data_IF_872252546918
#
_entry.id   IF_872252546918
#
_cell.length_a   1.000
_cell.length_b   1.000
_cell.length_c   1.000
_cell.angle_alpha   90.00
_cell.angle_beta   90.00
_cell.angle_gamma   90.00
#
_symmetry.space_group_name_H-M   'P 1'
#
loop_
_entity.id
_entity.type
_entity.pdbx_description
1 polymer ?
#
# COMPACT_ATOMS: atom_id res chain seq x y z
N UNK A 1 -43.40 9.91 -22.60
CA UNK A 1 -43.27 8.73 -21.22
C UNK A 1 -41.66 8.33 -20.80
N UNK A 2 -41.16 8.96 -20.06
CA UNK A 2 -39.38 9.09 -19.83
C UNK A 2 -39.25 8.14 -18.60
N UNK A 3 -38.79 7.11 -18.91
CA UNK A 3 -38.15 6.26 -17.90
C UNK A 3 -37.77 7.00 -17.01
N UNK A 4 -38.00 7.45 -15.54
CA UNK A 4 -37.22 7.47 -14.76
C UNK A 4 -36.33 6.64 -14.27
N UNK A 5 -35.38 6.01 -14.53
CA UNK A 5 -34.72 5.15 -13.77
C UNK A 5 -33.82 5.96 -12.85
N UNK A 6 -35.14 5.95 -11.75
CA UNK A 6 -33.77 6.73 -10.66
C UNK A 6 -33.18 5.18 -9.75
N UNK A 7 -32.01 4.99 -10.61
CA UNK A 7 -31.28 4.43 -9.69
C UNK A 7 -30.83 4.77 -8.22
N UNK A 8 -31.33 4.62 -7.48
CA UNK A 8 -31.32 4.65 -6.09
C UNK A 8 -29.72 4.14 -6.30
N UNK A 9 -28.54 5.17 -5.79
CA UNK A 9 -27.58 4.56 -5.48
C UNK A 9 -27.32 3.95 -4.21
N UNK A 10 -26.54 2.99 -4.74
CA UNK A 10 -26.40 1.92 -3.36
C UNK A 10 -25.62 2.05 -2.46
N UNK A 11 -26.09 1.95 -1.17
CA UNK A 11 -25.67 2.83 0.00
C UNK A 11 -24.44 2.66 0.19
N UNK A 12 -23.72 3.42 0.90
CA UNK A 12 -22.15 2.86 1.11
C UNK A 12 -22.10 1.61 2.60
N UNK A 13 -23.10 1.70 3.15
CA UNK A 13 -23.61 0.75 3.84
C UNK A 13 -24.58 -0.27 4.12
N UNK A 14 -25.01 -1.28 4.04
CA UNK A 14 -26.01 -1.64 3.66
C UNK A 14 -27.32 -1.23 5.02
N UNK A 15 -28.14 -0.98 5.03
CA UNK A 15 -29.61 -0.76 5.73
C UNK A 15 -29.56 -1.48 7.25
N UNK A 16 -29.45 -1.50 8.31
CA UNK A 16 -29.79 -2.15 9.04
C UNK A 16 -28.40 -2.14 10.28
N UNK A 17 -27.43 -1.10 10.26
CA UNK A 17 -26.58 -1.27 11.28
C UNK A 17 -26.24 0.17 11.74
N UNK A 18 -26.06 0.13 13.27
CA UNK A 18 -25.86 0.62 14.10
C UNK A 18 -24.52 0.98 14.56
N UNK A 19 -23.79 1.97 15.50
CA UNK A 19 -22.34 1.94 15.93
C UNK A 19 -21.88 0.76 16.39
N UNK A 20 -22.82 0.08 17.54
CA UNK A 20 -22.42 -1.22 18.44
C UNK A 20 -22.18 -2.08 17.04
N UNK A 21 -23.12 -2.57 15.93
CA UNK A 21 -22.98 -3.56 15.08
C UNK A 21 -22.30 -3.84 14.35
N UNK A 22 -21.59 -2.66 13.75
CA UNK A 22 -20.39 -2.36 13.34
C UNK A 22 -19.40 -2.53 14.05
N UNK A 23 -19.23 -2.07 15.14
CA UNK A 23 -17.68 -2.07 15.93
C UNK A 23 -17.54 -3.94 16.39
N UNK A 24 -19.35 -4.60 16.70
CA UNK A 24 -19.09 -6.27 16.58
C UNK A 24 -18.77 -7.08 15.46
N UNK A 25 -19.44 -6.22 14.91
CA UNK A 25 -18.92 -7.17 13.25
C UNK A 25 -17.30 -7.38 12.88
N UNK A 26 -16.51 -5.70 12.61
CA UNK A 26 -15.22 -5.76 12.44
C UNK A 26 -14.17 -6.15 13.68
N UNK A 27 -14.67 -5.98 14.78
CA UNK A 27 -13.57 -6.67 16.08
C UNK A 27 -14.44 -7.73 16.37
N UNK A 28 -15.06 -8.57 16.01
CA UNK A 28 -15.68 -9.93 16.20
C UNK A 28 -14.40 -11.18 15.01
N UNK A 29 -14.11 -10.60 13.39
CA UNK A 29 -12.97 -10.95 12.66
C UNK A 29 -11.35 -10.58 13.47
N UNK A 30 -11.05 -9.64 14.26
CA UNK A 30 -9.99 -9.98 14.76
C UNK A 30 -9.85 -10.71 16.49
N UNK A 31 -10.88 -10.70 17.54
CA UNK A 31 -11.13 -10.68 18.54
C UNK A 31 -11.84 -12.47 18.27
N UNK A 32 -11.79 -12.95 17.19
CA UNK A 32 -12.49 -14.36 17.24
C UNK A 32 -11.56 -15.21 17.91
N UNK A 33 -12.54 -16.14 18.63
CA UNK A 33 -11.92 -17.43 19.51
C UNK A 33 -10.80 -18.25 18.62
N UNK A 34 -11.47 -18.63 18.05
CA UNK A 34 -10.83 -19.59 16.73
C UNK A 34 -10.88 -19.22 15.22
N UNK A 35 -9.33 -19.33 15.30
CA UNK A 35 -8.56 -18.45 13.91
C UNK A 35 -9.85 -19.36 13.09
N UNK A 36 -9.85 -19.46 11.94
CA UNK A 36 -10.58 -19.75 10.20
C UNK A 36 -9.63 -20.60 10.27
N UNK A 37 -10.17 -22.27 9.71
CA UNK A 37 -9.10 -22.93 8.89
C UNK A 37 -8.53 -22.75 7.65
N UNK A 38 -9.42 -21.74 6.94
CA UNK A 38 -8.67 -20.90 6.12
C UNK A 38 -7.88 -20.05 5.77
N UNK A 39 -7.83 -19.24 6.86
CA UNK A 39 -6.86 -18.47 7.20
C UNK A 39 -5.32 -19.43 7.34
N UNK A 40 -5.42 -20.18 8.26
CA UNK A 40 -4.59 -21.14 8.59
C UNK A 40 -3.86 -21.43 7.13
N UNK A 41 -4.29 -22.13 6.26
CA UNK A 41 -3.66 -22.64 4.84
C UNK A 41 -3.48 -22.05 3.92
N UNK A 42 -4.17 -20.66 4.26
CA UNK A 42 -3.65 -19.70 3.23
C UNK A 42 -2.51 -18.79 4.33
N UNK A 43 -1.79 -18.89 5.34
CA UNK A 43 -0.71 -18.63 5.92
C UNK A 43 0.07 -19.67 5.91
N UNK A 44 -0.42 -20.71 5.93
CA UNK A 44 1.00 -22.02 5.45
C UNK A 44 1.45 -21.81 4.20
N UNK A 45 0.43 -21.72 3.29
CA UNK A 45 0.65 -21.65 1.46
C UNK A 45 1.50 -20.51 1.34
N UNK A 46 1.47 -18.80 2.07
CA UNK A 46 2.13 -17.81 2.06
C UNK A 46 3.25 -18.31 2.98
N UNK A 47 3.42 -18.81 4.04
CA UNK A 47 4.81 -19.19 4.68
C UNK A 47 5.83 -19.70 3.61
N UNK A 48 5.27 -21.10 2.86
CA UNK A 48 6.26 -21.65 2.02
C UNK A 48 6.84 -21.06 0.96
N UNK A 49 6.10 -20.16 0.24
CA UNK A 49 6.51 -18.97 -0.66
C UNK A 49 7.80 -18.32 -0.18
N UNK A 50 6.95 -17.39 0.94
CA UNK A 50 8.26 -16.83 1.80
C UNK A 50 9.47 -17.97 2.34
N UNK A 51 9.05 -19.14 2.20
CA UNK A 51 11.02 -19.64 2.55
C UNK A 51 11.46 -20.36 0.83
N UNK A 52 10.49 -20.11 -0.13
CA UNK A 52 11.35 -20.70 -1.60
C UNK A 52 11.50 -19.28 -1.86
N UNK A 53 10.99 -17.80 -1.07
CA UNK A 53 11.85 -16.71 -1.81
C UNK A 53 13.10 -16.70 -1.26
N UNK A 54 13.21 -16.76 0.39
CA UNK A 54 14.48 -16.65 1.12
C UNK A 54 15.42 -17.85 0.69
N UNK A 55 15.20 -18.87 -0.05
CA UNK A 55 16.35 -19.95 -0.52
C UNK A 55 16.67 -19.40 -1.85
N UNK A 56 15.85 -18.52 -2.87
CA UNK A 56 16.08 -18.23 -3.65
C UNK A 56 17.22 -16.74 -3.70
N UNK A 57 16.84 -15.96 -3.03
CA UNK A 57 17.53 -15.04 -2.10
C UNK A 57 18.88 -15.61 -1.67
N UNK A 58 19.10 -16.38 -0.86
CA UNK A 58 20.33 -16.79 -0.22
C UNK A 58 21.08 -17.44 -1.65
N UNK A 59 20.17 -18.30 -2.94
CA UNK A 59 21.08 -18.30 -4.55
C UNK A 59 21.73 -17.01 -4.46
N UNK A 60 20.74 -15.99 -4.61
CA UNK A 60 20.95 -15.05 -5.56
C UNK A 60 22.04 -14.14 -4.53
N UNK A 61 22.53 -14.16 -3.21
CA UNK A 61 23.65 -14.09 -2.71
C UNK A 61 24.90 -14.28 -2.70
N UNK A 62 24.60 -15.67 -3.08
CA UNK A 62 25.91 -16.71 -2.84
C UNK A 62 26.91 -16.77 -4.10
N UNK A 63 25.70 -17.22 -4.96
CA UNK A 63 25.89 -16.77 -6.51
C UNK A 63 26.18 -15.88 -7.42
N UNK A 64 25.68 -14.78 -6.79
CA UNK A 64 25.90 -13.30 -7.48
C UNK A 64 24.51 -13.29 -8.55
N UNK A 65 24.38 -12.14 -8.91
CA UNK A 65 22.91 -11.61 -9.85
C UNK A 65 22.91 -12.48 -11.56
N UNK A 66 23.94 -13.15 -11.61
CA UNK A 66 24.23 -13.47 -12.78
C UNK A 66 23.00 -15.00 -12.93
N UNK A 67 22.56 -15.47 -12.00
CA UNK A 67 21.73 -16.58 -12.29
C UNK A 67 20.13 -15.95 -12.06
N UNK A 68 19.76 -14.98 -12.37
CA UNK A 68 19.10 -13.93 -13.45
C UNK A 68 19.16 -14.27 -14.52
N UNK A 69 19.82 -14.79 -15.14
CA UNK A 69 19.54 -15.09 -16.70
C UNK A 69 20.13 -13.57 -17.41
N UNK A 70 20.55 -12.58 -16.84
CA UNK A 70 20.76 -11.34 -17.55
C UNK A 70 21.96 -11.13 -18.42
N UNK A 71 21.97 -10.74 -19.82
CA UNK A 71 23.13 -10.06 -20.47
C UNK A 71 23.35 -8.87 -20.10
N UNK A 72 24.68 -8.26 -20.92
CA UNK A 72 25.44 -7.41 -21.14
C UNK A 72 24.43 -6.59 -22.15
N UNK A 73 23.45 -6.29 -22.98
CA UNK A 73 22.30 -5.57 -23.26
C UNK A 73 21.34 -5.37 -22.91
N UNK A 74 20.74 -6.76 -22.43
CA UNK A 74 19.54 -6.41 -21.42
C UNK A 74 20.00 -6.59 -19.67
N UNK A 75 20.48 -5.70 -19.14
CA UNK A 75 20.89 -5.49 -17.42
C UNK A 75 20.03 -5.71 -16.74
N UNK A 76 18.87 -5.05 -17.28
CA UNK A 76 17.61 -5.34 -15.96
C UNK A 76 16.52 -5.70 -16.66
N UNK A 77 16.17 -7.17 -16.13
CA UNK A 77 14.66 -8.38 -16.40
C UNK A 77 13.84 -7.99 -14.93
N UNK A 78 13.65 -8.85 -14.58
CA UNK A 78 11.93 -9.42 -13.39
C UNK A 78 12.42 -8.58 -11.91
N UNK A 79 13.73 -7.90 -11.87
CA UNK A 79 13.64 -7.61 -10.71
C UNK A 79 13.23 -5.97 -10.72
N UNK A 80 13.71 -5.54 -12.20
CA UNK A 80 13.42 -3.65 -12.07
C UNK A 80 11.82 -4.06 -12.01
N UNK A 81 11.22 -4.78 -13.43
CA UNK A 81 10.10 -5.15 -13.57
C UNK A 81 8.71 -5.36 -12.29
N UNK A 82 9.23 -6.23 -11.42
CA UNK A 82 8.92 -6.42 -10.06
C UNK A 82 8.68 -4.77 -9.47
N UNK A 83 10.18 -4.36 -9.02
CA UNK A 83 10.12 -3.42 -8.34
C UNK A 83 9.27 -2.43 -8.89
N UNK A 84 9.07 -1.71 -10.12
CA UNK A 84 7.91 -1.01 -10.69
C UNK A 84 6.53 -1.63 -10.87
N UNK A 85 6.34 -3.13 -10.54
CA UNK A 85 5.09 -3.49 -10.52
C UNK A 85 4.58 -3.39 -8.87
N UNK A 86 5.19 -3.43 -8.00
CA UNK A 86 5.15 -3.55 -6.47
C UNK A 86 5.02 -2.11 -5.76
N UNK A 87 5.68 -1.33 -6.38
CA UNK A 87 6.06 0.14 -5.93
C UNK A 87 4.48 0.67 -6.63
N UNK A 88 4.07 0.44 -7.83
CA UNK A 88 2.41 0.58 -8.47
C UNK A 88 1.35 0.11 -7.88
N UNK A 89 1.63 -1.23 -7.63
CA UNK A 89 0.23 -1.42 -6.56
C UNK A 89 0.28 -0.78 -5.02
N UNK A 90 1.26 -0.30 -4.64
CA UNK A 90 1.20 0.44 -3.79
C UNK A 90 0.60 1.98 -3.52
N UNK A 91 1.03 1.94 -4.76
CA UNK A 91 -0.16 3.58 -5.08
C UNK A 91 -1.53 3.80 -4.81
N UNK A 92 -2.31 2.74 -5.24
CA UNK A 92 -3.61 2.79 -4.92
C UNK A 92 -4.50 2.86 -3.34
N UNK A 93 -3.53 2.08 -2.57
CA UNK A 93 -4.03 2.34 -1.15
C UNK A 93 -3.79 3.71 -0.68
N UNK A 94 -2.61 4.32 -0.85
CA UNK A 94 -2.56 5.74 -0.67
C UNK A 94 -3.12 6.78 -1.28
N UNK A 95 -3.61 6.46 -2.72
CA UNK A 95 -5.08 7.38 -3.25
C UNK A 95 -5.90 6.66 -2.41
N UNK A 96 -6.86 5.72 -2.35
CA UNK A 96 -8.04 5.47 -1.90
C UNK A 96 -8.19 6.51 -0.56
N UNK A 97 -6.88 6.36 0.81
CA UNK A 97 -6.99 6.98 1.95
C UNK A 97 -6.86 8.13 1.73
N UNK A 98 -5.78 8.78 1.04
CA UNK A 98 -5.06 10.06 0.88
C UNK A 98 -6.00 11.22 -0.17
N UNK A 99 -5.86 10.62 -1.23
CA UNK A 99 -6.74 11.35 -2.34
C UNK A 99 -8.39 11.32 -2.49
N UNK A 100 -9.24 10.14 -2.10
CA UNK A 100 -10.41 10.48 -1.85
C UNK A 100 -10.71 11.46 -0.60
N UNK A 101 -9.53 11.22 0.54
CA UNK A 101 -10.23 12.03 1.52
C UNK A 101 -10.33 13.59 1.27
N UNK A 102 -8.66 13.89 0.56
CA UNK A 102 -9.41 15.41 0.28
C UNK A 102 -10.34 15.68 -1.22
N UNK A 103 -11.07 14.61 -1.37
CA UNK A 103 -12.84 14.62 -2.23
C UNK A 103 -13.69 14.32 -1.40
N UNK A 104 -13.49 14.12 -0.25
CA UNK A 104 -14.26 14.32 0.79
C UNK A 104 -15.02 13.05 0.66
N UNK A 105 -14.76 11.75 -0.04
CA UNK A 105 -15.17 10.56 -1.01
C UNK A 105 -15.69 9.94 0.35
N UNK A 106 -16.79 9.33 0.62
CA UNK A 106 -17.51 8.62 1.60
C UNK A 106 -17.11 7.13 1.60
N UNK A 107 -17.19 6.69 0.30
CA UNK A 107 -17.41 5.31 0.01
C UNK A 107 -15.80 4.71 0.18
N UNK A 108 -14.66 5.38 0.55
CA UNK A 108 -13.62 5.26 1.10
C UNK A 108 -13.43 4.93 2.21
N UNK A 109 -14.17 4.69 3.14
CA UNK A 109 -14.07 4.35 4.71
C UNK A 109 -14.41 3.49 4.86
N UNK A 110 -15.14 2.08 3.98
CA UNK A 110 -15.06 0.59 4.32
C UNK A 110 -14.17 0.04 3.67
N UNK A 111 -12.85 0.75 2.74
CA UNK A 111 -11.90 0.38 2.15
C UNK A 111 -10.24 0.85 2.46
N UNK A 112 -9.95 2.16 3.28
CA UNK A 112 -9.11 2.57 3.42
C UNK A 112 -7.93 1.69 4.21
N UNK A 113 -8.55 0.90 5.37
CA UNK A 113 -7.46 0.58 5.97
C UNK A 113 -7.07 -1.29 5.53
N UNK A 114 -7.55 -1.88 5.00
CA UNK A 114 -7.34 -3.02 4.04
C UNK A 114 -5.92 -2.60 3.10
N UNK A 115 -6.37 -1.37 2.02
CA UNK A 115 -6.19 -0.62 1.19
C UNK A 115 -4.48 -0.15 1.56
N UNK A 116 -4.92 0.71 2.75
CA UNK A 116 -3.18 0.80 3.19
C UNK A 116 -2.21 -0.02 3.76
N UNK A 117 -2.95 -1.16 4.01
CA UNK A 117 -1.82 -2.23 4.59
C UNK A 117 -1.68 -3.00 2.94
N UNK A 118 -2.22 -2.67 2.31
CA UNK A 118 -1.38 -3.60 0.94
C UNK A 118 -0.65 -2.41 0.70
N UNK A 119 -0.51 -1.40 0.51
CA UNK A 119 0.66 -0.57 0.36
C UNK A 119 1.94 -0.40 1.24
N UNK A 120 1.77 -0.56 2.60
CA UNK A 120 3.14 -1.43 3.71
C UNK A 120 3.54 -2.41 2.46
N UNK A 121 2.62 -3.76 2.94
CA UNK A 121 3.34 -4.77 2.29
C UNK A 121 3.89 -4.81 1.01
N UNK A 122 3.17 -3.57 -0.43
CA UNK A 122 3.56 -4.25 -1.76
C UNK A 122 4.94 -2.88 -1.54
N UNK A 123 5.34 -1.59 -0.76
CA UNK A 123 6.61 -1.42 -0.75
C UNK A 123 7.66 -1.67 -0.10
N UNK A 124 7.06 -2.75 1.11
CA UNK A 124 8.51 -3.52 1.52
C UNK A 124 8.86 -4.71 0.37
N UNK A 125 7.85 -5.72 -0.20
CA UNK A 125 8.55 -6.25 -1.35
C UNK A 125 9.15 -5.42 -2.26
N UNK A 126 8.99 -3.90 -2.74
CA UNK A 126 9.50 -3.38 -3.54
C UNK A 126 10.70 -3.10 -3.35
N UNK A 127 10.80 -2.58 -2.04
CA UNK A 127 12.34 -2.44 -1.50
C UNK A 127 13.44 -3.29 -1.28
N UNK A 128 13.03 -4.44 -1.37
CA UNK A 128 14.04 -5.32 -1.20
C UNK A 128 14.23 -5.55 -2.79
N UNK A 129 14.04 -4.82 -4.29
CA UNK A 129 14.40 -4.58 -5.77
C UNK A 129 15.86 -4.34 -5.92
N UNK A 130 15.63 -2.87 -4.94
CA UNK A 130 16.73 -2.11 -5.25
C UNK A 130 18.10 -2.31 -4.16
N UNK A 131 17.65 -2.84 -3.18
CA UNK A 131 19.02 -4.21 -2.85
C UNK A 131 19.50 -4.83 -3.39
N UNK A 132 18.89 -6.05 -3.59
CA UNK A 132 19.17 -7.50 -4.08
C UNK A 132 19.58 -7.31 -5.63
N UNK A 133 18.94 -6.32 -6.39
CA UNK A 133 19.26 -6.51 -8.30
C UNK A 133 20.90 -5.51 -8.01
N UNK A 134 21.50 -5.20 -7.29
CA UNK A 134 22.98 -4.78 -7.40
C UNK A 134 24.00 -5.95 -6.97
N UNK A 135 24.95 -5.81 -8.02
CA UNK A 135 25.69 -6.52 -8.07
C UNK A 135 26.75 -6.93 -6.02
N UNK A 136 26.72 -6.30 -5.65
CA UNK A 136 27.67 -5.89 -4.00
C UNK A 136 26.49 -5.34 -3.49
N UNK A 137 25.33 -6.29 -2.39
CA UNK A 137 24.34 -5.34 -1.87
C UNK A 137 24.71 -5.42 -0.76
N UNK A 138 25.81 -5.67 0.28
CA UNK A 138 26.20 -5.17 1.52
C UNK A 138 27.10 -3.73 1.32
N UNK A 139 26.88 -3.03 0.45
CA UNK A 139 27.32 -1.83 -0.01
C UNK A 139 26.18 -0.59 0.09
N UNK A 140 24.79 -1.05 -0.40
CA UNK A 140 23.69 -0.37 -0.50
C UNK A 140 23.59 1.09 0.71
N UNK A 141 24.68 1.03 1.42
CA UNK A 141 24.33 2.20 2.67
C UNK A 141 25.05 3.32 2.19
N UNK A 142 25.88 3.14 0.74
CA UNK A 142 26.77 4.19 0.45
C UNK A 142 25.58 4.68 -0.56
N UNK A 143 24.32 4.57 -1.30
CA UNK A 143 23.52 5.66 -1.49
C UNK A 143 22.58 5.78 -0.39
N UNK A 144 23.22 6.55 0.69
CA UNK A 144 22.18 7.26 1.69
C UNK A 144 23.83 8.90 1.77
N UNK A 145 23.06 9.67 2.18
CA UNK A 145 23.61 10.70 1.90
C UNK A 145 24.45 10.70 3.75
N UNK A 146 25.33 9.91 4.20
CA UNK A 146 26.18 10.35 5.43
C UNK A 146 27.45 10.73 5.37
N UNK A 147 28.12 11.67 6.89
CA UNK A 147 29.45 12.34 6.94
C UNK A 147 30.28 10.76 6.94
N UNK A 148 31.07 10.03 5.76
CA UNK A 148 32.07 9.69 5.32
C UNK A 148 33.49 9.86 5.71
N UNK A 149 34.21 9.01 6.54
CA UNK A 149 35.60 8.99 6.60
C UNK A 149 36.18 9.40 5.06
N UNK A 150 35.68 9.59 3.85
CA UNK A 150 36.23 9.50 2.65
C UNK A 150 35.78 11.04 1.68
N UNK A 151 34.56 11.64 2.84
CA UNK A 151 34.25 12.77 1.98
C UNK A 151 33.12 12.69 0.90
N UNK A 152 33.01 11.29 0.88
CA UNK A 152 32.16 11.05 -0.52
C UNK A 152 31.08 10.86 -0.35
N UNK A 153 30.13 11.31 -1.11
CA UNK A 153 28.46 11.56 -1.21
C UNK A 153 28.06 10.91 -2.55
N UNK A 154 26.83 10.70 -2.27
CA UNK A 154 26.21 10.18 -3.59
C UNK A 154 25.79 11.12 -4.59
N UNK A 155 25.71 10.32 -5.71
CA UNK A 155 25.29 11.35 -7.33
C UNK A 155 23.76 11.50 -7.23
N UNK A 156 23.51 13.11 -6.90
CA UNK A 156 22.22 13.62 -6.95
C UNK A 156 21.81 13.83 -8.19
N UNK A 157 22.42 13.64 -9.18
CA UNK A 157 21.48 13.14 -10.65
C UNK A 157 21.21 12.63 -11.16
N UNK A 158 21.41 10.68 -9.96
CA UNK A 158 20.93 10.03 -10.69
C UNK A 158 19.65 9.53 -9.93
N UNK A 159 18.59 9.27 -11.17
CA UNK A 159 17.17 8.91 -10.91
C UNK A 159 17.06 7.66 -10.03
N UNK A 160 18.19 6.76 -10.53
CA UNK A 160 18.31 5.53 -9.13
C UNK A 160 18.33 6.34 -7.66
N UNK A 161 18.97 7.15 -7.34
CA UNK A 161 19.45 7.96 -6.00
C UNK A 161 17.72 8.30 -5.34
N UNK A 162 17.01 9.09 -6.38
CA UNK A 162 16.12 9.64 -6.40
C UNK A 162 14.96 8.66 -5.80
N UNK A 163 15.74 7.09 -6.16
CA UNK A 163 14.38 6.17 -6.15
C UNK A 163 14.41 6.11 -4.07
N UNK A 164 15.87 5.52 -3.90
CA UNK A 164 16.29 5.66 -2.99
C UNK A 164 15.26 6.81 -1.98
N UNK A 165 15.19 8.00 -1.89
CA UNK A 165 14.82 8.71 -1.19
C UNK A 165 12.82 8.46 -1.39
N UNK A 166 12.87 8.66 -2.25
CA UNK A 166 11.48 8.43 -2.91
C UNK A 166 10.36 7.36 -2.23
N UNK A 167 10.87 6.10 -1.96
CA UNK A 167 10.68 4.80 -1.73
C UNK A 167 10.64 5.02 -0.05
N UNK A 168 12.04 5.44 0.52
CA UNK A 168 12.21 5.60 2.34
C UNK A 168 11.26 6.56 2.69
N UNK A 169 10.74 7.73 1.93
CA UNK A 169 10.04 8.45 2.51
C UNK A 169 8.63 8.13 2.30
N UNK A 170 7.92 7.35 1.31
CA UNK A 170 6.69 6.77 0.97
C UNK A 170 6.50 6.28 2.23
N UNK A 171 7.58 4.78 2.10
CA UNK A 171 7.73 3.83 3.12
C UNK A 171 7.19 4.63 4.42
N UNK A 172 7.70 5.53 4.76
CA UNK A 172 8.07 6.38 6.52
C UNK A 172 6.19 6.78 6.27
N UNK A 173 6.10 7.82 5.37
CA UNK A 173 4.64 8.77 5.68
C UNK A 173 3.91 7.27 5.39
N UNK A 174 3.54 6.50 4.53
CA UNK A 174 2.48 5.48 4.40
C UNK A 174 2.33 4.43 5.58
N UNK A 175 3.21 4.78 6.59
CA UNK A 175 3.53 3.59 7.76
C UNK A 175 2.94 4.81 9.25
N UNK A 176 3.21 6.19 8.70
CA UNK A 176 2.93 7.10 9.61
C UNK A 176 1.44 6.86 9.42
N UNK A 177 0.98 7.19 8.37
CA UNK A 177 -0.34 7.58 7.74
C UNK A 177 -1.38 6.37 8.23
N UNK A 178 -1.21 5.34 8.15
CA UNK A 178 -1.69 3.70 8.34
C UNK A 178 -1.89 3.59 9.91
N UNK A 179 -0.54 3.58 10.72
CA UNK A 179 -0.31 4.11 12.36
C UNK A 179 -1.30 4.89 12.59
N UNK A 180 -1.54 5.90 11.97
CA UNK A 180 -2.14 6.98 12.99
C UNK A 180 -3.90 6.93 12.89
N UNK A 181 -3.89 6.57 11.79
CA UNK A 181 -5.22 6.11 11.21
C UNK A 181 -6.15 5.12 12.50
N UNK A 182 -5.00 3.87 12.42
CA UNK A 182 -5.58 3.08 13.50
C UNK A 182 -5.14 3.10 14.99
N UNK A 183 -4.95 4.30 15.41
CA UNK A 183 -5.07 4.70 17.11
C UNK A 183 -6.02 4.41 17.40
N UNK A 184 -7.21 5.21 17.04
CA UNK A 184 -8.56 4.88 17.36
C UNK A 184 -9.14 3.33 17.21
N UNK A 185 -8.21 2.66 16.12
CA UNK A 185 -8.83 1.25 16.28
C UNK A 185 -8.49 0.15 17.06
N UNK A 186 -7.32 0.63 17.39
CA UNK A 186 -6.51 0.10 18.40
C UNK A 186 -7.15 0.12 20.22
N UNK A 187 -7.83 1.29 20.40
CA UNK A 187 -8.51 1.45 21.73
C UNK A 187 -9.91 0.74 21.53
N UNK A 188 -10.57 0.44 20.46
CA UNK A 188 -11.73 -0.49 20.58
C UNK A 188 -11.17 -1.50 20.62
N UNK A 189 -10.23 -1.85 19.79
CA UNK A 189 -9.85 -3.20 20.08
C UNK A 189 -9.26 -3.97 21.70
N UNK A 190 -8.63 -2.81 22.25
CA UNK A 190 -8.33 -2.72 23.64
C UNK A 190 -9.69 -3.00 24.29
N UNK A 191 -10.45 -2.08 24.19
CA UNK A 191 -11.70 -2.31 25.03
C UNK A 191 -12.73 -3.49 25.17
N UNK A 192 -12.77 -3.48 24.08
CA UNK A 192 -13.45 -4.75 23.29
C UNK A 192 -12.61 -6.37 23.82
N UNK A 193 -11.53 -6.83 24.05
CA UNK A 193 -10.60 -7.72 24.38
C UNK A 193 -10.86 -8.12 25.90
N UNK A 194 -11.10 -9.72 25.76
CA UNK A 194 -11.57 -10.04 26.88
C UNK A 194 -10.33 -10.55 27.81
N UNK A 195 -9.27 -10.82 26.93
CA UNK A 195 -8.06 -11.60 27.08
C UNK A 195 -7.19 -10.19 27.53
N UNK A 196 -6.61 -10.39 28.84
CA UNK A 196 -5.81 -9.59 29.86
C UNK A 196 -4.47 -8.84 28.61
N UNK A 197 -4.00 -10.09 28.43
CA UNK A 197 -2.57 -10.04 27.08
C UNK A 197 -2.94 -9.26 26.06
N UNK A 198 -3.96 -9.64 25.37
CA UNK A 198 -3.96 -8.64 24.18
C UNK A 198 -4.88 -7.32 24.54
N UNK A 199 -5.38 -7.27 25.65
CA UNK A 199 -6.10 -6.04 26.24
C UNK A 199 -4.48 -4.95 25.95
N UNK A 200 -3.86 -5.87 26.82
CA UNK A 200 -2.35 -4.66 27.17
C UNK A 200 -1.80 -4.24 25.59
N UNK A 201 -1.65 -5.33 25.05
CA UNK A 201 -0.93 -5.31 23.92
C UNK A 201 -1.74 -4.35 22.62
N UNK A 202 -3.08 -4.44 22.56
CA UNK A 202 -3.80 -3.11 21.86
C UNK A 202 -3.45 -1.86 22.63
N UNK A 203 -3.64 -1.76 24.03
CA UNK A 203 -3.58 -0.81 24.85
C UNK A 203 -2.34 0.09 24.71
N UNK A 204 -0.88 -0.78 24.28
CA UNK A 204 -0.21 0.03 24.24
C UNK A 204 -0.14 0.47 22.78
N UNK A 205 -0.21 -0.08 21.64
CA UNK A 205 -0.79 0.91 20.37
C UNK A 205 -1.64 1.78 19.93
N UNK A 206 -2.64 1.85 20.84
CA UNK A 206 -3.56 3.12 21.32
C UNK A 206 -3.00 4.18 21.63
N UNK A 207 -1.56 4.13 22.81
CA UNK A 207 -1.02 5.42 22.82
C UNK A 207 -1.76 6.25 23.87
N UNK A 208 -3.00 5.24 24.99
CA UNK A 208 -3.87 5.95 25.98
C UNK A 208 -4.83 6.84 25.02
N UNK A 209 -5.01 6.44 23.87
CA UNK A 209 -6.94 6.95 23.23
C UNK A 209 -7.60 7.01 24.22
N UNK A 210 -8.47 7.63 24.36
CA UNK A 210 -9.75 8.18 25.56
C UNK A 210 -10.76 8.50 24.80
N UNK A 211 -10.64 8.55 23.44
CA UNK A 211 -12.13 9.18 22.85
C UNK A 211 -12.47 10.44 23.09
N UNK A 212 -11.29 11.44 23.90
CA UNK A 212 -12.07 12.77 24.25
C UNK A 212 -11.55 13.58 22.96
N UNK A 213 -12.83 14.54 22.95
CA UNK A 213 -13.27 15.95 21.66
C UNK A 213 -11.77 16.80 21.34
N UNK A 214 -10.59 17.05 22.25
CA UNK A 214 -9.63 17.32 21.66
C UNK A 214 -8.72 16.29 20.88
N UNK A 215 -8.77 15.19 21.33
CA UNK A 215 -8.01 13.77 20.25
C UNK A 215 -8.68 13.52 19.09
N UNK A 216 -9.91 13.84 18.99
CA UNK A 216 -10.37 13.86 17.69
C UNK A 216 -10.47 14.96 17.01
N UNK A 217 -10.50 16.37 17.24
CA UNK A 217 -10.07 17.38 17.03
C UNK A 217 -8.41 17.40 16.02
N UNK A 218 -7.44 16.50 17.25
CA UNK A 218 -5.94 16.75 16.47
C UNK A 218 -5.65 15.81 15.47
N UNK A 219 -6.39 14.55 15.46
CA UNK A 219 -7.18 13.40 14.44
C UNK A 219 -6.80 13.87 13.52
N UNK A 220 -8.23 14.20 13.49
CA UNK A 220 -8.88 15.10 11.79
C UNK A 220 -7.99 15.68 11.49
N UNK A 221 -6.95 17.14 12.03
CA UNK A 221 -5.98 17.82 11.64
C UNK A 221 -5.04 16.65 10.96
N UNK A 222 -4.68 15.65 11.71
CA UNK A 222 -3.70 15.13 11.64
C UNK A 222 -3.50 14.40 10.16
N UNK A 223 -4.53 13.63 10.04
CA UNK A 223 -5.20 13.42 9.40
C UNK A 223 -5.46 13.87 7.50
N UNK A 224 -5.86 14.95 7.81
CA UNK A 224 -5.83 16.30 6.78
C UNK A 224 -4.56 16.62 6.09
N UNK A 225 -3.76 16.39 7.28
CA UNK A 225 -2.04 16.85 6.57
C UNK A 225 -1.65 15.88 6.09
N UNK A 226 -1.64 14.99 6.66
CA UNK A 226 -1.17 13.52 6.17
C UNK A 226 -1.75 13.20 4.65
N UNK A 227 -2.77 12.85 4.17
CA UNK A 227 -3.51 12.99 3.17
C UNK A 227 -2.83 14.27 2.01
N UNK A 228 -2.29 15.55 2.60
CA UNK A 228 -2.21 16.93 1.60
C UNK A 228 -0.74 16.68 1.45
N UNK A 229 -0.33 15.65 2.50
CA UNK A 229 1.81 15.49 2.45
C UNK A 229 1.80 14.45 1.37
N UNK A 230 0.82 13.50 1.27
CA UNK A 230 0.54 11.73 0.95
C UNK A 230 0.18 12.11 -0.97
N UNK A 231 -0.45 12.91 -1.11
CA UNK A 231 -0.94 13.33 -2.41
C UNK A 231 0.03 13.48 -2.86
N UNK A 232 0.71 14.32 -3.03
CA UNK A 232 1.82 15.12 -3.66
C UNK A 232 3.03 13.96 -4.50
N UNK A 233 3.12 13.24 -3.16
CA UNK A 233 4.05 12.34 -2.83
C UNK A 233 3.48 11.06 -3.61
N UNK A 234 2.75 10.71 -3.53
CA UNK A 234 1.93 9.46 -4.89
C UNK A 234 2.09 9.53 -6.10
N UNK A 235 2.15 10.95 -6.62
CA UNK A 235 2.20 11.61 -7.54
C UNK A 235 3.50 11.65 -8.15
N UNK A 236 4.54 12.07 -7.03
CA UNK A 236 6.34 12.30 -7.22
C UNK A 236 7.13 10.71 -7.22
N UNK A 237 6.24 10.21 -6.38
CA UNK A 237 7.05 8.54 -6.03
C UNK A 237 7.35 7.63 -7.48
N UNK A 238 5.70 7.54 -8.18
CA UNK A 238 6.08 6.60 -9.31
C UNK A 238 6.69 7.49 -10.58
N UNK A 239 6.60 8.77 -10.28
CA UNK A 239 7.12 9.81 -11.78
C UNK A 239 8.59 9.36 -11.46
N UNK A 240 9.42 9.60 -10.52
CA UNK A 240 10.64 9.18 -9.72
C UNK A 240 10.94 7.95 -10.21
N UNK A 241 10.39 6.88 -10.18
CA UNK A 241 10.33 5.31 -10.56
C UNK A 241 10.24 5.27 -12.30
N UNK A 242 9.55 6.25 -12.45
CA UNK A 242 9.39 6.60 -14.41
C UNK A 242 10.89 7.32 -14.78
N UNK A 243 11.64 8.45 -14.11
CA UNK A 243 12.30 9.18 -14.92
C UNK A 243 13.81 8.03 -14.81
N UNK A 244 13.79 7.06 -14.12
CA UNK A 244 14.84 5.93 -14.49
C UNK A 244 15.16 5.54 -16.26
N UNK A 245 13.23 5.49 -16.80
CA UNK A 245 13.32 5.08 -17.62
C UNK A 245 13.45 6.22 -18.86
N UNK A 246 12.92 7.32 -18.23
CA UNK A 246 12.60 8.56 -19.48
C UNK A 246 13.99 9.44 -20.00
N UNK A 247 14.72 9.47 -18.20
CA UNK A 247 16.18 10.09 -18.67
C UNK A 247 16.82 9.54 -19.56
N UNK A 248 16.57 7.97 -19.63
CA UNK A 248 17.62 7.40 -20.58
C UNK A 248 17.53 7.47 -22.05
N UNK A 249 18.73 7.75 -22.39
CA UNK A 249 18.81 7.89 -24.01
C UNK A 249 18.42 6.36 -25.21
N UNK A 250 18.31 5.43 -24.56
CA UNK A 250 17.37 4.21 -25.29
C UNK A 250 16.22 4.77 -25.59
N UNK A 251 16.34 4.31 -27.41
CA UNK A 251 15.26 4.52 -27.96
C UNK A 251 13.83 3.52 -27.08
N UNK A 252 12.63 4.64 -27.34
CA UNK A 252 11.28 4.34 -26.70
C UNK A 252 11.31 4.68 -24.71
N UNK A 253 12.18 4.30 -24.68
CA UNK A 253 12.68 5.18 -22.88
C UNK A 253 12.64 6.34 -22.99
N UNK A 254 13.42 7.18 -23.89
CA UNK A 254 13.66 9.00 -23.76
C UNK A 254 12.67 9.07 -24.33
N UNK A 255 11.41 9.35 -23.41
CA UNK A 255 10.09 10.20 -23.76
C UNK A 255 9.68 10.97 -22.74
N UNK A 256 8.94 12.71 -22.79
CA UNK A 256 8.60 13.15 -21.77
C UNK A 256 7.06 12.72 -20.93
N UNK A 257 6.25 11.61 -21.69
CA UNK A 257 4.89 11.58 -21.27
C UNK A 257 5.25 10.22 -20.59
N UNK A 258 6.26 9.67 -20.27
CA UNK A 258 6.38 8.51 -19.06
C UNK A 258 5.66 8.49 -17.78
N UNK A 259 6.26 9.94 -17.33
CA UNK A 259 5.73 9.63 -15.91
C UNK A 259 4.69 10.11 -15.48
N UNK A 260 3.82 10.84 -16.19
CA UNK A 260 1.91 10.53 -16.02
C UNK A 260 1.73 9.07 -16.51
N UNK A 261 2.04 8.74 -17.78
CA UNK A 261 1.40 7.22 -18.19
C UNK A 261 1.75 6.11 -17.12
N UNK A 262 3.16 6.35 -16.24
CA UNK A 262 3.40 5.09 -14.90
C UNK A 262 2.75 5.43 -13.91
N UNK A 263 2.18 6.72 -13.43
CA UNK A 263 1.48 7.37 -12.31
C UNK A 263 -0.40 6.89 -12.99
N UNK A 264 -0.78 6.63 -13.67
CA UNK A 264 -2.02 6.17 -14.46
C UNK A 264 -1.93 4.38 -13.87
N UNK A 265 -0.73 4.04 -14.70
CA UNK A 265 -0.40 2.61 -14.69
C UNK A 265 -0.42 2.44 -13.04
N UNK A 266 -0.02 2.96 -12.38
CA UNK A 266 0.31 2.59 -11.12
C UNK A 266 -1.09 2.52 -10.19
N UNK A 267 -2.12 3.59 -10.37
CA UNK A 267 -3.60 4.07 -10.29
C UNK A 267 -4.46 2.54 -10.80
N UNK A 268 -4.58 2.07 -12.25
CA UNK A 268 -5.16 0.99 -12.71
C UNK A 268 -4.51 -0.43 -11.95
N UNK A 269 -2.94 -0.56 -12.05
CA UNK A 269 -2.97 -1.70 -11.17
C UNK A 269 -2.80 -1.94 -9.57
N UNK A 270 -2.66 -0.88 -9.25
CA UNK A 270 -3.40 -0.84 -7.66
C UNK A 270 -4.61 -1.11 -7.04
N UNK A 271 -5.73 -0.45 -7.70
CA UNK A 271 -6.78 -0.72 -8.20
C UNK A 271 -7.63 -2.23 -8.60
N UNK A 272 -6.90 -2.64 -9.36
CA UNK A 272 -7.14 -4.15 -9.85
C UNK A 272 -6.49 -5.03 -8.76
N UNK A 273 -5.35 -4.80 -8.12
CA UNK A 273 -5.04 -5.71 -6.34
C UNK A 273 -5.80 -5.48 -6.05
N UNK A 274 -5.87 -4.50 -5.06
CA UNK A 274 -7.43 -3.52 -4.56
C UNK A 274 -8.73 -4.75 -4.72
N UNK A 275 -9.37 -4.80 -5.83
CA UNK A 275 -10.18 -5.46 -6.18
C UNK A 275 -10.44 -6.96 -6.22
N UNK A 276 -9.28 -7.59 -6.18
CA UNK A 276 -8.38 -8.81 -5.90
C UNK A 276 -8.06 -9.01 -4.67
N UNK A 277 -8.18 -8.85 -3.53
CA UNK A 277 -8.59 -8.83 -2.52
C UNK A 277 -9.23 -8.63 -2.04
N UNK A 278 -10.33 -7.17 -2.22
CA UNK A 278 -11.37 -6.78 -1.87
C UNK A 278 -12.69 -8.15 -1.68
N UNK A 279 -12.90 -8.72 -3.27
CA UNK A 279 -14.26 -9.80 -3.46
C UNK A 279 -13.93 -10.50 -2.32
N UNK A 280 -12.70 -12.05 -2.64
CA UNK A 280 -12.49 -12.69 -1.27
C UNK A 280 -12.47 -12.44 -0.09
N UNK A 281 -12.12 -11.45 0.16
CA UNK A 281 -12.34 -10.84 1.29
C UNK A 281 -13.73 -10.51 1.82
N UNK A 282 -15.03 -9.91 0.90
CA UNK A 282 -15.82 -10.02 1.49
C UNK A 282 -16.64 -11.18 1.58
N UNK A 283 -16.31 -11.78 0.21
CA UNK A 283 -16.78 -13.59 1.05
C UNK A 283 -16.75 -14.25 2.15
N UNK A 284 -15.03 -14.02 2.20
CA UNK A 284 -14.69 -15.07 3.23
C UNK A 284 -15.34 -14.75 4.61
N UNK A 285 -15.11 -13.36 4.88
CA UNK A 285 -15.39 -12.87 6.05
C UNK A 285 -17.02 -12.18 6.01
N UNK A 286 -17.64 -12.16 5.42
CA UNK A 286 -19.27 -12.03 5.24
C UNK A 286 -18.83 -10.48 5.38
N UNK A 287 -18.43 -9.72 4.56
CA UNK A 287 -18.53 -8.20 4.58
C UNK A 287 -18.93 -7.15 3.56
N UNK A 288 -20.48 -8.31 3.14
CA UNK A 288 -21.30 -7.82 1.96
C UNK A 288 -22.03 -6.78 2.38
N UNK A 289 -22.27 -6.44 3.91
CA UNK A 289 -22.70 -4.92 4.14
C UNK A 289 -21.84 -3.85 4.16
N UNK A 290 -20.62 -3.84 4.12
CA UNK A 290 -19.62 -3.23 4.32
C UNK A 290 -18.72 -2.96 3.23
N UNK A 291 -18.66 -4.15 2.66
CA UNK A 291 -18.13 -3.76 1.16
C UNK A 291 -19.03 -3.42 -0.03
N UNK A 292 -20.08 -2.73 -0.33
CA UNK A 292 -21.12 -2.76 -1.20
C UNK A 292 -21.01 -3.08 -2.42
N UNK A 293 -21.21 -3.22 -3.76
CA UNK A 293 -21.36 -3.34 -4.92
C UNK A 293 -20.93 -1.85 -5.83
N UNK A 294 -21.20 -0.65 -5.06
CA UNK A 294 -20.98 0.54 -5.01
C UNK A 294 -19.37 0.85 -4.97
N UNK A 295 -18.71 0.55 -4.24
CA UNK A 295 -17.34 0.35 -4.02
C UNK A 295 -16.56 -0.68 -5.05
N UNK A 296 -17.17 -1.42 -5.48
CA UNK A 296 -16.64 -2.31 -6.56
C UNK A 296 -17.03 -1.69 -8.06
N UNK A 297 -17.97 -1.29 -8.10
CA UNK A 297 -18.40 0.14 -9.29
C UNK A 297 -17.12 1.02 -9.33
N UNK A 298 -17.46 1.51 -8.27
CA UNK A 298 -16.40 3.26 -8.49
C UNK A 298 -15.14 2.45 -8.21
N UNK A 299 -14.55 1.31 -7.65
CA UNK A 299 -13.35 0.92 -7.97
C UNK A 299 -13.05 0.71 -9.45
N UNK A 300 -13.88 -0.25 -10.54
CA UNK A 300 -14.30 -0.54 -11.97
C UNK A 300 -14.61 0.94 -12.56
N UNK A 301 -14.63 2.10 -12.01
CA UNK A 301 -14.92 3.19 -12.71
C UNK A 301 -13.60 4.14 -13.05
N UNK A 302 -13.41 4.05 -11.65
CA UNK A 302 -11.57 4.56 -11.75
C UNK A 302 -10.42 3.97 -12.56
N UNK A 303 -10.50 2.40 -12.65
CA UNK A 303 -9.78 1.45 -13.19
C UNK A 303 -10.16 1.68 -14.67
N UNK A 304 -10.91 1.91 -15.06
CA UNK A 304 -11.83 2.19 -16.32
C UNK A 304 -10.92 3.69 -17.02
N UNK A 305 -11.03 4.45 -15.94
CA UNK A 305 -10.69 5.63 -16.37
C UNK A 305 -9.18 6.06 -17.12
N UNK A 306 -8.74 5.08 -15.61
CA UNK A 306 -7.02 5.35 -15.84
C UNK A 306 -6.34 3.88 -16.95
N UNK A 307 -7.03 3.35 -17.46
CA UNK A 307 -7.05 2.28 -18.17
C UNK A 307 -7.10 2.82 -19.88
N UNK A 308 -7.54 3.90 -19.74
CA UNK A 308 -8.12 4.88 -21.25
C UNK A 308 -7.01 5.58 -21.50
N UNK A 309 -5.70 6.38 -20.66
CA UNK A 309 -4.41 7.20 -20.71
C UNK A 309 -3.48 6.05 -21.51
#
# INVERSE_FOLDING_TARGET
MAASTDHAEVPVLAPGHDYGTVTDKVSGVVLSKETPKGWLVGFGVAFLIVMLMLFSLTVLFAKGVGVWGLDNTVAWGFAIVNFVWWVGIGHAGTLISAILLLFRQEWRNSINRFAEAMTIFAVANAGLFPIIHTGRPWLAYWLLPYPSMFQLWPQFRSPLLWDVFAISTYVTISLLFWYVGLIPDFATLRDMADNKVVRRIYGIFALGWRGAARHWAQYARASLLLAALATPLVVSVHSVVSFDFAVSSVPGWHTTFLPPYFVSGAIYSGFAMVVTLAIPIRKFYHMEDFITDRHLENMAKIMLATGLI
#
